data_IF_519796440408
#
_entry.id   IF_519796440408
#
_cell.length_a   1.000
_cell.length_b   1.000
_cell.length_c   1.000
_cell.angle_alpha   90.00
_cell.angle_beta   90.00
_cell.angle_gamma   90.00
#
_symmetry.space_group_name_H-M   'P 1'
#
loop_
_entity.id
_entity.type
_entity.pdbx_description
1 polymer ?
#
# COMPACT_ATOMS: atom_id res chain seq x y z
N UNK A 1 -24.06 -7.24 -22.83
CA UNK A 1 -22.87 -6.32 -21.44
C UNK A 1 -21.90 -7.19 -20.77
N UNK A 2 -20.11 -7.46 -21.22
CA UNK A 2 -19.49 -7.91 -20.76
C UNK A 2 -19.09 -7.63 -19.70
N UNK A 3 -19.43 -8.67 -18.52
CA UNK A 3 -19.03 -8.29 -17.04
C UNK A 3 -17.60 -8.35 -17.30
N UNK A 4 -17.15 -6.91 -17.01
CA UNK A 4 -15.57 -6.99 -16.92
C UNK A 4 -14.72 -6.83 -15.68
N UNK A 5 -15.28 -8.43 -15.15
CA UNK A 5 -14.07 -7.91 -13.69
C UNK A 5 -12.93 -7.83 -13.68
N UNK A 6 -12.66 -6.44 -13.17
CA UNK A 6 -11.82 -6.16 -12.77
C UNK A 6 -10.28 -6.93 -11.85
N UNK A 7 -9.43 -7.09 -12.38
CA UNK A 7 -8.61 -7.92 -11.89
C UNK A 7 -7.45 -7.08 -11.22
N UNK A 8 -6.44 -7.56 -10.58
CA UNK A 8 -5.17 -6.62 -9.90
C UNK A 8 -4.20 -7.90 -9.16
N UNK A 9 -3.07 -7.74 -9.68
CA UNK A 9 -1.69 -8.50 -9.82
C UNK A 9 -1.45 -8.57 -8.12
N UNK A 10 -1.69 -9.08 -7.15
CA UNK A 10 -0.81 -9.26 -6.07
C UNK A 10 0.34 -8.98 -5.77
N UNK A 11 0.67 -7.50 -5.24
CA UNK A 11 1.76 -7.19 -5.10
C UNK A 11 3.40 -7.80 -4.27
N UNK A 12 2.67 -9.11 -3.90
CA UNK A 12 3.96 -10.08 -3.34
C UNK A 12 4.47 -11.21 -4.12
N UNK A 13 3.64 -11.61 -5.23
CA UNK A 13 3.38 -12.98 -5.88
C UNK A 13 3.66 -12.49 -7.40
N UNK A 14 2.56 -11.41 -7.88
CA UNK A 14 1.63 -11.34 -8.87
C UNK A 14 1.07 -12.16 -9.48
N UNK A 15 0.30 -13.02 -8.71
CA UNK A 15 -1.26 -13.65 -9.27
C UNK A 15 -2.01 -12.41 -9.25
N UNK A 16 -2.54 -13.36 -10.26
CA UNK A 16 -3.97 -11.99 -10.13
C UNK A 16 -4.96 -12.35 -9.74
N UNK A 17 -5.90 -11.28 -9.07
CA UNK A 17 -6.58 -11.68 -7.73
C UNK A 17 -8.11 -10.68 -8.80
N UNK A 18 -9.39 -11.25 -9.01
CA UNK A 18 -10.35 -10.39 -9.33
C UNK A 18 -11.13 -9.60 -8.21
N UNK A 19 -11.45 -8.55 -8.54
CA UNK A 19 -12.09 -7.08 -8.16
C UNK A 19 -13.28 -7.51 -7.45
N UNK A 20 -14.06 -8.49 -6.82
CA UNK A 20 -15.15 -8.83 -6.03
C UNK A 20 -14.99 -8.86 -5.17
N UNK A 21 -16.47 -9.66 -4.19
CA UNK A 21 -16.29 -9.55 -2.14
C UNK A 21 -15.56 -10.93 -1.64
N UNK A 22 -15.27 -11.91 -2.56
CA UNK A 22 -15.33 -13.26 -2.09
C UNK A 22 -13.74 -13.49 -1.90
N UNK A 23 -12.77 -12.71 -2.66
CA UNK A 23 -11.39 -12.68 -2.22
C UNK A 23 -11.36 -11.71 -1.30
N UNK A 24 -11.29 -12.19 -0.14
CA UNK A 24 -11.22 -11.60 1.35
C UNK A 24 -9.68 -10.89 1.96
N UNK A 25 -8.87 -10.79 1.13
CA UNK A 25 -7.59 -10.86 1.31
C UNK A 25 -6.92 -9.49 0.13
N UNK A 26 -7.89 -8.90 -1.13
CA UNK A 26 -7.58 -8.08 -1.65
C UNK A 26 -6.78 -6.39 -1.12
N UNK A 27 -5.79 -6.44 -1.96
CA UNK A 27 -5.35 -6.63 -3.40
C UNK A 27 -4.47 -7.89 -3.15
N UNK A 28 -4.22 -9.12 -2.10
CA UNK A 28 -3.29 -9.42 -1.96
C UNK A 28 -4.12 -11.45 -2.52
N UNK A 29 -3.20 -12.07 -2.80
CA UNK A 29 -3.98 -13.31 -3.10
C UNK A 29 -4.34 -14.20 -2.02
N UNK A 30 -3.74 -13.83 -0.80
CA UNK A 30 -3.87 -14.97 0.37
C UNK A 30 -3.27 -14.11 1.57
N UNK A 31 -3.99 -14.30 3.11
CA UNK A 31 -3.36 -14.40 3.94
C UNK A 31 -1.88 -14.20 4.50
N UNK A 32 -1.24 -15.61 3.65
CA UNK A 32 0.55 -14.96 3.93
C UNK A 32 1.13 -14.30 2.94
N UNK A 33 0.45 -13.53 2.27
CA UNK A 33 0.73 -12.51 1.32
C UNK A 33 0.73 -10.85 1.84
N UNK A 34 -0.31 -10.75 2.00
CA UNK A 34 -0.74 -9.91 3.45
C UNK A 34 0.15 -9.92 4.38
N UNK A 35 0.14 -10.63 5.01
CA UNK A 35 1.23 -11.14 6.17
C UNK A 35 2.86 -10.32 5.86
N UNK A 36 3.40 -10.77 4.91
CA UNK A 36 4.69 -10.99 4.41
C UNK A 36 5.11 -9.55 4.06
N UNK A 37 3.69 -8.93 3.48
CA UNK A 37 3.80 -7.02 2.80
C UNK A 37 3.75 -6.46 3.89
N UNK A 38 3.30 -6.92 5.33
CA UNK A 38 2.85 -6.20 6.79
C UNK A 38 4.67 -6.35 7.17
N UNK A 39 5.50 -7.46 7.16
CA UNK A 39 6.44 -7.92 7.43
C UNK A 39 7.04 -7.19 7.42
N UNK A 40 7.63 -6.97 5.29
CA UNK A 40 8.80 -6.13 5.36
C UNK A 40 8.26 -4.84 5.29
N UNK A 41 7.15 -4.34 6.03
CA UNK A 41 7.00 -2.56 5.90
C UNK A 41 7.94 -2.83 7.49
N UNK A 42 7.13 -3.31 8.81
CA UNK A 42 7.91 -3.62 9.92
C UNK A 42 9.25 -3.78 10.04
N UNK A 43 9.75 -4.58 9.28
CA UNK A 43 10.94 -4.19 8.86
C UNK A 43 12.09 -3.58 8.26
N UNK A 44 11.65 -2.68 7.96
CA UNK A 44 11.94 -1.11 7.23
C UNK A 44 12.57 -1.39 5.58
N UNK A 45 12.11 -2.79 5.61
CA UNK A 45 12.88 -3.30 3.69
C UNK A 45 11.89 -2.44 3.00
N UNK A 46 10.70 -2.13 3.17
CA UNK A 46 9.76 -0.89 2.11
C UNK A 46 10.05 0.32 3.16
N UNK A 47 10.66 1.27 1.70
CA UNK A 47 10.96 2.89 2.03
C UNK A 47 10.36 3.64 1.23
N UNK A 48 9.43 4.72 1.18
CA UNK A 48 9.55 5.81 0.09
C UNK A 48 11.05 6.62 0.26
N UNK A 49 11.52 6.87 -0.64
CA UNK A 49 12.47 7.45 -0.73
C UNK A 49 12.67 9.40 -0.96
N UNK A 50 13.46 10.15 -0.07
CA UNK A 50 13.06 11.40 0.44
C UNK A 50 14.03 11.97 -0.41
N UNK A 51 13.66 13.02 -1.26
CA UNK A 51 14.67 14.13 -2.13
C UNK A 51 15.02 14.96 -0.73
N UNK A 52 14.07 15.34 0.19
CA UNK A 52 14.32 16.02 1.18
C UNK A 52 13.87 15.74 2.54
N UNK A 53 15.24 15.39 3.34
CA UNK A 53 15.42 15.17 4.47
C UNK A 53 14.63 15.83 5.64
N UNK A 54 13.60 16.75 5.18
CA UNK A 54 13.95 18.00 5.76
C UNK A 54 12.23 19.19 6.35
N UNK A 55 11.44 18.03 6.19
CA UNK A 55 9.95 18.67 6.43
C UNK A 55 10.27 19.03 8.25
N UNK A 56 11.21 18.37 8.84
CA UNK A 56 11.94 18.97 10.25
C UNK A 56 12.37 20.13 10.47
N UNK A 57 12.95 20.73 8.91
CA UNK A 57 14.22 21.70 9.26
C UNK A 57 13.42 22.71 8.19
N UNK A 58 12.42 22.96 7.70
CA UNK A 58 11.70 24.03 6.98
C UNK A 58 11.09 25.21 8.29
N UNK A 59 11.64 26.26 8.52
CA UNK A 59 11.60 27.10 9.56
C UNK A 59 9.76 27.20 9.19
N UNK A 60 9.38 27.31 8.02
CA UNK A 60 8.11 27.89 7.69
C UNK A 60 6.82 26.75 7.61
N UNK A 61 7.36 25.58 8.21
CA UNK A 61 6.00 24.52 8.25
C UNK A 61 5.49 24.82 9.71
N UNK A 62 4.94 26.12 9.81
CA UNK A 62 3.98 26.09 11.19
C UNK A 62 3.15 25.02 11.14
N UNK A 63 2.60 24.36 12.53
CA UNK A 63 2.19 23.24 12.57
C UNK A 63 0.69 22.95 11.90
N UNK A 64 0.32 22.87 10.82
CA UNK A 64 -1.25 22.77 10.05
C UNK A 64 -1.44 21.68 9.89
N UNK A 65 -1.47 20.83 10.92
CA UNK A 65 -2.29 20.01 10.62
C UNK A 65 -3.12 20.47 11.60
N UNK A 66 -3.94 21.42 11.08
CA UNK A 66 -5.30 22.12 11.37
C UNK A 66 -6.16 21.46 10.38
N UNK A 67 -6.77 20.18 11.02
CA UNK A 67 -7.93 19.70 10.12
C UNK A 67 -9.02 20.60 10.24
N UNK A 68 -9.68 21.07 9.06
CA UNK A 68 -10.79 21.70 8.92
C UNK A 68 -11.99 20.54 8.39
#
# INVERSE_FOLDING_TARGET
MSDEMIEVPCPICQKSVPWINESTFRPFCSKRCQLIDLGEWVAEEKAIPSDTADFAMDPNVSDGWSIK
#
